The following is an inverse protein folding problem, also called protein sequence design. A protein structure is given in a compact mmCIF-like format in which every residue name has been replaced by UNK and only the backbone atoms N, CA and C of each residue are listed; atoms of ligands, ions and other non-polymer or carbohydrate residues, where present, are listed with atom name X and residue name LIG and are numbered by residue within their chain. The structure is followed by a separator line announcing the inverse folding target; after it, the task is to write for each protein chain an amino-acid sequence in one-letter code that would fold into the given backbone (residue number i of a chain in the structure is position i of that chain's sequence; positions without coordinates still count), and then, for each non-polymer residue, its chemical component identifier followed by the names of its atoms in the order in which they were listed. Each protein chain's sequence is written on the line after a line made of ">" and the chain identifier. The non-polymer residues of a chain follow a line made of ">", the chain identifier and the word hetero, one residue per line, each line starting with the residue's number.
data_IF_138262577744
#
_entry.id   IF_138262577744
#
_cell.length_a   1.000
_cell.length_b   1.000
_cell.length_c   1.000
_cell.angle_alpha   90.00
_cell.angle_beta   90.00
_cell.angle_gamma   90.00
#
_symmetry.space_group_name_H-M   'P 1'
#
loop_
_entity.id
_entity.type
_entity.pdbx_description
1 polymer ?
#
# COMPACT_ATOMS: atom_id res chain seq x y z
N UNK A 1 -25.33 -10.22 -17.89
CA UNK A 1 -24.82 -9.15 -17.45
C UNK A 1 -23.41 -9.62 -18.10
N UNK A 2 -23.15 -8.27 -18.79
CA UNK A 2 -22.00 -8.55 -19.80
C UNK A 2 -20.41 -7.76 -18.81
N UNK A 3 -19.70 -9.05 -19.07
CA UNK A 3 -18.24 -8.87 -18.28
C UNK A 3 -17.10 -8.20 -19.14
N UNK A 4 -17.44 -6.85 -19.44
CA UNK A 4 -15.86 -6.49 -19.62
C UNK A 4 -14.66 -6.94 -19.39
N UNK A 5 -13.48 -7.80 -19.78
CA UNK A 5 -12.52 -7.40 -19.44
C UNK A 5 -11.82 -6.96 -20.16
N UNK A 6 -11.51 -5.77 -19.42
CA UNK A 6 -10.72 -4.44 -20.10
C UNK A 6 -8.95 -4.61 -19.91
N UNK A 7 -8.49 -4.66 -20.83
CA UNK A 7 -6.99 -5.10 -20.58
C UNK A 7 -5.96 -4.22 -20.68
N UNK A 8 -6.49 -2.32 -20.92
CA UNK A 8 -6.01 -1.37 -20.28
C UNK A 8 -6.86 -0.39 -19.97
N UNK A 9 -6.96 0.60 -19.12
CA UNK A 9 -7.48 2.45 -19.21
C UNK A 9 -8.61 2.66 -18.13
N UNK A 10 -8.17 2.27 -16.75
CA UNK A 10 -8.94 2.83 -15.49
C UNK A 10 -8.52 2.04 -14.34
N UNK A 11 -7.70 4.05 -13.39
CA UNK A 11 -7.25 3.84 -12.27
C UNK A 11 -7.28 3.15 -11.19
N UNK A 12 -8.47 3.59 -11.23
CA UNK A 12 -9.29 3.18 -9.29
C UNK A 12 -9.30 1.41 -9.12
N UNK A 13 -9.94 0.60 -10.40
CA UNK A 13 -9.95 -0.79 -9.99
C UNK A 13 -8.44 -1.39 -10.29
N UNK A 14 -7.69 -1.27 -10.96
CA UNK A 14 -6.46 -1.51 -11.37
C UNK A 14 -5.56 -2.21 -10.03
N UNK A 15 -5.81 -1.02 -8.97
CA UNK A 15 -4.88 -0.99 -7.54
C UNK A 15 -5.37 -2.56 -6.91
N UNK A 16 -6.53 -3.26 -6.77
CA UNK A 16 -6.45 -4.89 -6.44
C UNK A 16 -5.97 -5.67 -7.28
N UNK A 17 -6.28 -5.71 -8.52
CA UNK A 17 -5.65 -6.65 -9.71
C UNK A 17 -4.27 -6.77 -9.95
N UNK A 18 -3.69 -5.69 -9.81
CA UNK A 18 -1.81 -5.31 -9.84
C UNK A 18 -2.11 -5.66 -8.33
N UNK A 19 -1.58 -5.83 -7.11
CA UNK A 19 -1.32 -6.35 -6.27
C UNK A 19 -1.16 -7.81 -6.21
N UNK A 20 -2.60 -8.87 -6.36
CA UNK A 20 -2.75 -9.76 -6.58
C UNK A 20 -1.61 -10.49 -8.00
N UNK A 21 -1.64 -9.50 -9.03
CA UNK A 21 -0.84 -10.50 -10.31
C UNK A 21 0.80 -10.04 -10.26
N UNK A 22 1.26 -8.85 -9.65
CA UNK A 22 2.38 -8.58 -9.08
C UNK A 22 3.73 -9.33 -7.99
N UNK A 23 2.31 -10.15 -7.51
CA UNK A 23 3.07 -10.62 -6.05
C UNK A 23 2.55 -12.38 -6.40
N UNK A 24 2.84 -12.84 -7.70
CA UNK A 24 3.14 -14.15 -7.87
C UNK A 24 1.82 -14.95 -7.99
N UNK A 25 1.72 -16.23 -9.65
CA UNK A 25 0.83 -16.21 -9.76
C UNK A 25 1.03 -17.62 -8.81
N UNK A 26 1.54 -17.57 -7.55
CA UNK A 26 1.41 -18.81 -7.16
C UNK A 26 2.48 -18.80 -5.79
N UNK A 27 2.75 -17.73 -5.03
CA UNK A 27 3.35 -18.13 -3.69
C UNK A 27 2.17 -18.40 -2.60
N UNK A 28 2.91 -19.00 -1.80
CA UNK A 28 1.77 -19.51 -0.90
C UNK A 28 1.94 -18.93 0.07
N UNK A 29 2.67 -17.94 0.11
CA UNK A 29 1.77 -16.89 1.34
C UNK A 29 0.67 -16.38 0.71
N UNK A 30 -0.72 -16.96 1.31
CA UNK A 30 -1.82 -16.35 0.91
C UNK A 30 -2.04 -15.14 1.92
N UNK A 31 -1.81 -13.88 0.60
CA UNK A 31 -1.46 -12.28 1.35
C UNK A 31 -3.01 -11.58 1.07
N UNK A 32 -3.34 -12.38 -0.11
CA UNK A 32 -4.86 -11.53 -1.08
C UNK A 32 -5.33 -12.42 -1.28
N UNK A 33 -7.02 -12.26 -1.86
CA UNK A 33 -7.45 -13.32 -2.44
C UNK A 33 -7.27 -13.20 -3.86
N UNK A 34 -7.00 -13.62 -4.85
CA UNK A 34 -7.03 -13.76 -6.45
C UNK A 34 -8.12 -13.01 -7.15
N UNK A 35 -7.82 -11.96 -7.55
CA UNK A 35 -8.87 -11.32 -8.68
C UNK A 35 -9.18 -11.84 -9.98
N UNK A 36 -10.01 -12.39 -9.68
CA UNK A 36 -11.20 -13.11 -11.14
C UNK A 36 -11.79 -12.20 -12.33
N UNK A 37 -12.39 -10.97 -11.77
CA UNK A 37 -12.31 -10.06 -13.03
C UNK A 37 -12.66 -8.87 -12.41
N UNK A 38 -12.25 -7.68 -13.31
CA UNK A 38 -12.79 -6.22 -12.70
C UNK A 38 -13.52 -5.79 -13.94
N UNK A 39 -14.14 -4.23 -13.32
CA UNK A 39 -15.18 -3.49 -14.96
C UNK A 39 -15.48 -2.33 -14.08
N UNK A 40 -16.31 -1.69 -14.91
CA UNK A 40 -17.27 -0.97 -14.71
C UNK A 40 -18.63 -0.99 -15.81
N UNK A 41 -19.30 -0.88 -14.82
CA UNK A 41 -21.12 -1.60 -14.95
C UNK A 41 -21.75 -0.56 -16.13
N UNK A 42 -22.35 -1.12 -17.50
CA UNK A 42 -22.66 -0.30 -18.39
C UNK A 42 -23.75 0.90 -18.10
N UNK A 43 -24.76 -0.28 -17.10
CA UNK A 43 -25.66 1.07 -16.52
C UNK A 43 -25.26 2.26 -15.90
N UNK A 44 -24.05 2.35 -15.52
CA UNK A 44 -23.28 3.57 -14.37
C UNK A 44 -22.02 3.42 -14.91
N UNK A 45 -21.09 4.13 -15.62
CA UNK A 45 -20.00 4.29 -15.53
C UNK A 45 -19.20 4.39 -14.86
N UNK A 46 -19.77 5.27 -13.58
CA UNK A 46 -18.74 5.71 -12.42
C UNK A 46 -19.18 4.60 -11.08
N UNK A 47 -19.83 3.74 -11.61
CA UNK A 47 -19.92 2.33 -10.84
C UNK A 47 -18.85 1.35 -11.44
N UNK A 48 -17.80 0.84 -10.67
CA UNK A 48 -16.98 -0.08 -10.69
C UNK A 48 -16.91 -1.35 -9.79
N UNK A 49 -16.22 -2.70 -10.16
CA UNK A 49 -16.15 -3.61 -9.86
C UNK A 49 -15.32 -4.20 -9.38
N UNK A 50 -14.75 -5.05 -8.63
CA UNK A 50 -13.53 -5.94 -8.48
C UNK A 50 -14.29 -7.38 -8.24
N UNK A 51 -14.16 -8.84 -8.15
CA UNK A 51 -14.61 -9.68 -8.48
C UNK A 51 -13.39 -10.94 -7.85
N UNK A 52 -13.34 -11.29 -6.91
CA UNK A 52 -12.40 -12.03 -6.07
C UNK A 52 -12.50 -13.17 -5.60
N UNK A 53 -11.45 -14.44 -5.61
CA UNK A 53 -11.89 -15.31 -5.15
C UNK A 53 -12.95 -14.95 -3.48
N UNK A 54 -13.63 -15.88 -3.01
CA UNK A 54 -14.44 -16.00 -1.96
C UNK A 54 -13.46 -16.59 -1.15
N UNK A 55 -12.83 -15.88 0.13
CA UNK A 55 -11.91 -16.36 1.37
C UNK A 55 -13.21 -15.98 2.48
N UNK A 56 -13.59 -17.78 2.84
CA UNK A 56 -14.31 -17.63 4.82
C UNK A 56 -13.08 -17.30 5.21
N UNK A 57 -13.09 -16.25 6.38
CA UNK A 57 -12.49 -15.52 7.31
C UNK A 57 -13.01 -15.36 8.14
N UNK A 58 -12.48 -15.41 9.14
CA UNK A 58 -12.62 -14.63 10.70
C UNK A 58 -12.22 -13.19 11.11
N UNK A 59 -12.78 -12.25 11.83
CA UNK A 59 -11.91 -10.73 11.78
C UNK A 59 -11.37 -10.99 13.34
N UNK A 60 -10.48 -11.64 13.30
CA UNK A 60 -9.56 -11.79 14.59
C UNK A 60 -7.98 -11.24 13.87
N UNK A 61 -7.74 -10.93 15.24
CA UNK A 61 -5.83 -10.29 15.10
C UNK A 61 -5.55 -11.19 15.02
N UNK A 62 -4.71 -12.10 13.98
CA UNK A 62 -3.30 -13.03 13.75
C UNK A 62 -2.35 -13.00 14.66
N UNK A 63 -1.87 -14.49 14.86
CA UNK A 63 -1.02 -14.62 15.79
C UNK A 63 0.32 -13.67 15.52
N UNK A 64 1.07 -13.01 16.18
CA UNK A 64 2.26 -12.09 16.10
C UNK A 64 3.45 -12.83 15.11
N UNK A 65 3.93 -14.02 15.29
CA UNK A 65 4.73 -14.39 14.79
C UNK A 65 4.85 -15.34 13.07
N UNK A 66 3.14 -15.47 13.36
CA UNK A 66 2.84 -15.93 12.03
C UNK A 66 2.62 -14.90 10.81
N UNK A 67 1.63 -13.86 11.91
CA UNK A 67 1.93 -12.67 10.96
C UNK A 67 3.14 -11.54 10.30
N UNK A 68 3.87 -11.29 11.11
CA UNK A 68 4.98 -10.97 10.98
C UNK A 68 5.90 -12.08 9.84
N UNK A 69 5.65 -13.31 10.52
CA UNK A 69 6.85 -14.24 9.32
C UNK A 69 6.21 -14.02 7.50
N UNK A 70 4.93 -13.76 7.48
CA UNK A 70 3.93 -13.26 6.41
C UNK A 70 4.37 -12.46 5.52
N UNK A 71 4.36 -11.36 6.57
CA UNK A 71 4.71 -9.96 6.06
C UNK A 71 6.09 -10.08 5.38
N UNK A 72 6.81 -10.96 6.12
CA UNK A 72 8.66 -10.41 6.08
C UNK A 72 8.74 -11.41 4.99
N UNK A 73 7.89 -12.41 4.24
CA UNK A 73 8.12 -12.92 3.74
C UNK A 73 7.56 -12.33 1.69
N UNK A 74 6.11 -11.87 1.91
CA UNK A 74 5.72 -11.30 1.22
C UNK A 74 7.15 -9.87 0.74
N UNK A 75 7.79 -9.66 1.52
CA UNK A 75 8.57 -8.12 1.57
C UNK A 75 9.51 -8.60 0.54
N UNK A 76 10.11 -9.97 1.16
CA UNK A 76 11.57 -10.22 0.64
C UNK A 76 11.20 -10.81 -1.13
N UNK A 77 9.41 -11.41 -1.27
CA UNK A 77 9.61 -11.90 -2.51
C UNK A 77 9.13 -10.91 -3.37
N UNK A 78 8.92 -9.91 -2.95
CA UNK A 78 8.48 -8.81 -4.24
C UNK A 78 9.47 -7.74 -4.25
N UNK A 79 10.57 -7.75 -3.58
CA UNK A 79 11.88 -7.16 -4.36
C UNK A 79 12.41 -7.73 -5.05
N UNK A 80 12.21 -9.26 -5.55
CA UNK A 80 13.08 -9.77 -6.92
C UNK A 80 12.17 -9.67 -8.19
N UNK A 81 11.06 -9.01 -8.27
CA UNK A 81 9.85 -8.40 -8.75
C UNK A 81 9.38 -6.87 -9.33
N UNK A 82 10.17 -5.92 -8.43
CA UNK A 82 10.31 -4.86 -8.90
C UNK A 82 10.40 -4.61 -10.53
N UNK A 83 9.66 -3.73 -10.67
CA UNK A 83 9.22 -3.45 -12.34
C UNK A 83 10.63 -2.63 -12.58
N UNK A 84 11.07 -1.99 -11.72
CA UNK A 84 11.88 -0.98 -12.31
C UNK A 84 13.11 -0.60 -11.35
N UNK A 85 12.85 -1.44 -9.98
CA UNK A 85 14.00 -1.08 -9.20
C UNK A 85 13.85 0.38 -8.14
N UNK A 86 12.67 1.35 -8.53
CA UNK A 86 12.35 2.32 -8.06
C UNK A 86 11.21 2.14 -6.77
N UNK A 87 11.11 3.73 -6.59
CA UNK A 87 10.37 4.10 -5.42
C UNK A 87 8.67 4.24 -6.06
N UNK A 88 7.81 4.17 -6.23
CA UNK A 88 6.41 4.60 -6.37
C UNK A 88 5.72 3.39 -7.19
N UNK A 89 4.60 3.86 -7.71
CA UNK A 89 3.49 2.83 -8.18
C UNK A 89 3.44 3.36 -9.69
N UNK A 90 2.85 2.43 -10.67
CA UNK A 90 2.54 2.58 -12.03
C UNK A 90 1.07 3.12 -12.29
N UNK A 91 0.07 3.78 -10.98
CA UNK A 91 -1.03 4.27 -11.30
C UNK A 91 -1.22 4.80 -9.68
N UNK A 92 -2.09 5.73 -9.53
CA UNK A 92 -2.68 6.56 -8.52
C UNK A 92 -3.20 5.55 -7.47
N UNK A 93 -2.82 5.20 -6.23
CA UNK A 93 -3.45 4.33 -5.13
C UNK A 93 -4.13 5.27 -3.89
N UNK A 94 -5.24 5.09 -3.08
CA UNK A 94 -5.27 5.63 -2.07
C UNK A 94 -6.08 5.26 -0.65
N UNK A 95 -5.46 5.83 0.28
CA UNK A 95 -5.96 5.93 1.51
C UNK A 95 -7.26 6.55 1.86
N UNK A 96 -8.41 6.08 1.84
CA UNK A 96 -9.63 5.85 1.90
C UNK A 96 -10.07 6.94 0.86
N UNK A 97 -10.27 8.34 0.80
CA UNK A 97 -10.19 8.99 -0.70
C UNK A 97 -9.46 9.78 -0.60
N UNK A 98 -7.88 9.80 0.02
CA UNK A 98 -7.37 10.81 -0.22
C UNK A 98 -5.55 9.88 -1.33
N UNK A 99 -5.42 10.19 -2.40
CA UNK A 99 -4.85 10.15 -3.71
C UNK A 99 -3.54 10.19 -3.13
N UNK A 100 -2.37 9.13 -3.49
CA UNK A 100 -1.31 8.71 -3.08
C UNK A 100 -0.66 9.59 -4.34
N UNK A 101 0.59 10.23 -4.52
CA UNK A 101 1.79 10.61 -5.03
C UNK A 101 2.35 9.56 -5.59
N UNK A 102 2.02 8.30 -6.29
CA UNK A 102 3.03 7.49 -6.74
C UNK A 102 4.40 7.41 -7.64
N UNK A 103 4.11 8.88 -8.09
CA UNK A 103 5.33 8.89 -9.10
C UNK A 103 6.68 8.40 -8.98
N UNK A 104 7.56 8.29 -9.72
CA UNK A 104 8.54 7.15 -9.69
C UNK A 104 9.61 7.57 -9.58
N UNK A 105 10.24 7.45 -8.22
CA UNK A 105 11.34 8.29 -7.59
C UNK A 105 12.27 7.02 -7.49
N UNK A 106 13.94 7.71 -7.66
CA UNK A 106 15.19 7.03 -7.56
C UNK A 106 15.29 6.46 -5.77
N UNK A 107 15.07 7.53 -5.24
CA UNK A 107 15.20 7.04 -3.77
C UNK A 107 13.84 7.35 -2.76
N UNK A 108 13.74 6.73 -1.87
CA UNK A 108 12.99 6.66 -0.72
C UNK A 108 12.86 8.08 0.03
N UNK A 109 13.88 9.00 0.10
CA UNK A 109 13.35 9.88 0.95
C UNK A 109 12.95 10.66 0.10
N UNK A 110 12.88 11.27 -1.74
CA UNK A 110 12.44 11.72 -2.49
C UNK A 110 10.62 11.08 -2.56
N UNK A 111 10.29 9.58 -2.61
CA UNK A 111 9.22 9.48 -2.67
C UNK A 111 8.06 9.26 -1.40
N UNK A 112 9.14 9.63 -0.03
CA UNK A 112 8.13 9.74 1.01
C UNK A 112 7.73 11.11 1.31
N UNK A 113 9.21 12.10 0.89
CA UNK A 113 9.01 13.63 0.89
C UNK A 113 7.90 14.01 -0.10
N UNK A 114 7.43 14.14 -0.90
CA UNK A 114 6.89 13.98 -2.18
C UNK A 114 5.08 13.27 -1.47
N UNK A 115 4.89 12.37 -1.02
CA UNK A 115 3.72 11.93 -0.27
C UNK A 115 3.28 12.99 0.83
N UNK A 116 4.46 12.96 1.53
CA UNK A 116 3.87 14.64 3.10
C UNK A 116 3.70 15.71 2.17
N UNK A 117 4.05 16.22 1.34
CA UNK A 117 3.81 17.18 0.50
C UNK A 117 2.44 17.19 0.05
N UNK A 118 1.92 16.66 -0.42
CA UNK A 118 1.19 15.94 -0.99
C UNK A 118 -0.38 16.13 -0.26
N UNK A 119 -0.21 15.00 1.06
CA UNK A 119 -1.06 14.82 2.32
C UNK A 119 -0.77 16.86 2.96
N UNK A 120 0.36 17.29 2.87
CA UNK A 120 0.42 19.01 3.57
C UNK A 120 -1.15 19.88 2.31
N UNK A 121 -0.95 20.00 1.76
CA UNK A 121 -1.57 20.66 0.39
C UNK A 121 -3.08 19.94 0.55
N UNK A 122 -3.37 18.60 0.93
CA UNK A 122 -4.58 18.28 0.62
C UNK A 122 -5.15 18.70 2.57
N UNK A 123 -4.37 18.66 3.60
CA UNK A 123 -4.89 19.19 4.56
C UNK A 123 -5.28 20.77 4.39
N UNK A 124 -4.56 21.89 3.57
CA UNK A 124 -4.73 22.93 3.60
C UNK A 124 -5.87 23.46 2.54
N UNK A 125 -6.15 22.55 1.58
CA UNK A 125 -7.26 22.29 0.77
C UNK A 125 -8.51 22.51 1.78
N UNK A 126 -8.31 21.12 2.80
CA UNK A 126 -9.83 21.48 3.53
C UNK A 126 -9.89 22.31 4.22
N UNK A 127 -8.84 22.48 5.28
CA UNK A 127 -8.23 23.37 6.35
C UNK A 127 -8.62 24.41 6.03
N UNK A 128 -7.74 24.80 5.16
CA UNK A 128 -7.13 26.08 5.05
C UNK A 128 -5.87 26.30 5.53
N UNK A 129 -5.49 27.44 5.57
CA UNK A 129 -4.11 27.92 5.63
C UNK A 129 -3.47 27.87 7.28
N UNK A 130 -2.69 27.16 7.29
CA UNK A 130 -2.27 27.16 9.02
C UNK A 130 -0.50 27.54 9.17
N UNK A 131 -0.59 28.94 10.06
CA UNK A 131 1.22 29.14 9.51
C UNK A 131 1.80 28.04 10.65
N UNK A 132 1.23 27.63 11.74
CA UNK A 132 1.99 26.86 12.79
C UNK A 132 2.67 25.54 11.90
N UNK A 133 1.19 25.20 11.59
CA UNK A 133 1.51 23.29 10.22
C UNK A 133 2.70 23.82 9.10
N UNK A 134 2.80 25.23 8.64
CA UNK A 134 3.77 25.51 7.66
C UNK A 134 5.11 25.36 7.98
N UNK A 135 5.34 26.16 8.89
CA UNK A 135 6.57 26.69 9.90
C UNK A 135 7.25 24.85 10.18
N UNK A 136 6.24 24.17 11.11
CA UNK A 136 6.54 22.57 11.16
C UNK A 136 7.32 21.75 9.80
N UNK A 137 6.33 21.98 8.86
CA UNK A 137 6.26 21.19 7.88
C UNK A 137 7.59 21.31 7.03
N UNK A 138 7.93 22.75 7.02
CA UNK A 138 8.94 23.21 6.43
C UNK A 138 10.58 22.46 7.48
N UNK A 139 10.39 22.74 8.42
CA UNK A 139 11.35 21.94 9.21
C UNK A 139 11.33 20.23 8.85
N UNK A 140 10.49 19.81 9.36
CA UNK A 140 9.88 18.36 8.50
C UNK A 140 10.68 18.05 7.89
N UNK A 141 10.19 18.41 6.39
CA UNK A 141 10.97 18.71 4.69
C UNK A 141 12.16 18.31 4.61
N UNK A 142 13.02 19.80 5.16
CA UNK A 142 14.20 20.53 4.91
C UNK A 142 14.94 19.87 5.96
N UNK A 143 14.88 19.35 7.22
CA UNK A 143 16.04 18.78 8.18
C UNK A 143 15.67 17.44 8.71
N UNK A 144 14.26 17.06 8.71
CA UNK A 144 13.78 15.61 9.82
C UNK A 144 14.19 14.62 8.76
N UNK A 145 13.68 14.56 7.51
CA UNK A 145 12.95 13.89 6.73
C UNK A 145 14.47 13.56 6.05
N UNK A 146 15.64 14.44 5.11
CA UNK A 146 17.02 13.95 4.82
C UNK A 146 17.82 13.54 5.99
N UNK A 147 17.19 13.98 7.17
CA UNK A 147 18.12 13.41 8.49
C UNK A 147 18.52 12.25 8.54
N UNK A 148 16.96 11.80 8.64
CA UNK A 148 16.10 10.06 8.98
C UNK A 148 16.63 9.20 7.88
N UNK A 149 15.93 9.58 6.88
CA UNK A 149 16.08 8.73 5.39
C UNK A 149 17.05 8.55 4.42
N UNK A 150 18.06 9.51 4.23
CA UNK A 150 19.31 9.39 3.63
C UNK A 150 20.24 8.48 4.15
N UNK A 151 20.33 8.33 5.43
CA UNK A 151 21.70 7.71 5.69
C UNK A 151 21.16 5.67 5.60
N UNK A 152 19.86 5.65 5.28
CA UNK A 152 19.21 4.50 4.81
C UNK A 152 19.92 3.78 3.59
N UNK A 153 20.00 5.16 3.08
CA UNK A 153 20.19 5.00 1.09
C UNK A 153 21.70 5.02 0.88
N UNK A 154 22.13 5.68 1.79
CA UNK A 154 23.58 5.76 1.57
C UNK A 154 24.49 4.68 2.55
N UNK A 155 24.07 3.56 3.50
CA UNK A 155 24.21 2.96 4.00
C UNK A 155 24.87 1.76 3.02
N UNK A 156 26.12 0.86 3.54
CA UNK A 156 26.36 -0.30 3.14
C UNK A 156 25.64 -1.53 2.01
N UNK A 157 24.20 -1.65 2.93
CA UNK A 157 23.58 -2.59 2.17
C UNK A 157 22.57 -1.40 1.38
N UNK A 158 21.85 -1.53 0.39
CA UNK A 158 21.80 -0.90 -0.93
C UNK A 158 19.71 -0.67 -0.63
N UNK A 159 19.28 0.64 0.07
CA UNK A 159 17.96 0.44 0.07
C UNK A 159 16.92 -0.37 -0.96
N UNK A 160 16.17 -1.40 -0.88
CA UNK A 160 15.69 -2.02 -2.17
C UNK A 160 14.21 -1.79 -2.03
N UNK A 161 13.23 -1.36 -3.03
CA UNK A 161 11.69 -1.53 -2.73
C UNK A 161 11.46 -2.66 -2.60
N UNK A 162 10.29 -2.36 -2.17
CA UNK A 162 9.70 -4.20 -1.76
C UNK A 162 7.78 -3.36 -1.73
N UNK A 163 6.99 -4.27 -2.27
CA UNK A 163 5.31 -3.96 -2.11
C UNK A 163 5.26 -3.89 -0.79
N UNK A 164 4.63 -2.93 -0.69
CA UNK A 164 3.88 -2.23 0.70
C UNK A 164 2.49 -2.34 0.52
N UNK A 165 1.88 -3.32 1.18
CA UNK A 165 0.60 -2.74 1.79
C UNK A 165 -0.75 -1.41 1.38
N UNK A 166 0.27 -0.57 2.47
CA UNK A 166 -0.07 0.64 2.29
C UNK A 166 -1.13 1.26 3.46
N UNK A 167 -1.81 0.25 3.55
CA UNK A 167 -2.58 0.27 4.68
C UNK A 167 -2.90 -0.66 5.71
N UNK A 168 -2.24 -1.26 6.19
CA UNK A 168 -2.16 -2.60 7.14
C UNK A 168 -2.26 -2.22 8.54
N UNK A 169 -3.35 -2.31 8.84
CA UNK A 169 -4.38 -2.35 10.67
C UNK A 169 -5.14 -3.51 10.41
N UNK A 170 -5.36 -3.40 11.84
CA UNK A 170 -6.66 -5.05 12.71
C UNK A 170 -7.97 -4.52 11.39
N UNK A 171 -8.12 -3.65 10.58
CA UNK A 171 -9.43 -4.12 10.26
C UNK A 171 -9.14 -4.55 8.96
N UNK A 172 -7.91 -4.16 8.29
CA UNK A 172 -7.32 -5.44 6.79
C UNK A 172 -6.84 -6.22 6.88
N UNK A 173 -6.72 -7.33 8.07
CA UNK A 173 -6.47 -8.54 8.64
C UNK A 173 -7.35 -9.47 8.74
N UNK A 174 -7.23 -10.92 8.55
CA UNK A 174 -7.81 -11.60 9.30
C UNK A 174 -7.57 -12.92 9.05
N UNK A 175 -8.25 -14.26 9.89
CA UNK A 175 -7.38 -15.67 9.53
C UNK A 175 -8.64 -16.07 8.80
N UNK A 176 -7.87 -17.11 7.99
CA UNK A 176 -8.52 -17.38 6.75
C UNK A 176 -9.16 -19.01 7.74
N UNK A 177 -10.23 -19.35 7.30
CA UNK A 177 -11.19 -20.41 8.22
C UNK A 177 -10.43 -21.85 7.92
N UNK A 178 -10.26 -22.22 6.47
CA UNK A 178 -9.44 -23.41 5.89
C UNK A 178 -8.16 -23.56 6.27
N UNK A 179 -7.53 -22.23 6.14
CA UNK A 179 -6.18 -22.65 6.70
C UNK A 179 -4.98 -22.09 8.00
N UNK A 180 -5.94 -21.59 8.75
CA UNK A 180 -5.75 -21.04 10.27
C UNK A 180 -4.60 -20.18 9.60
N UNK A 181 -4.56 -19.50 8.36
CA UNK A 181 -3.56 -18.43 8.09
C UNK A 181 -4.28 -17.52 8.15
N UNK A 182 -2.69 -16.26 8.57
CA UNK A 182 -3.18 -14.54 8.02
C UNK A 182 -3.26 -14.38 6.93
N UNK A 183 -4.24 -13.72 6.51
CA UNK A 183 -4.69 -13.00 5.29
C UNK A 183 -4.70 -11.37 5.54
N UNK A 184 -4.85 -10.57 4.35
CA UNK A 184 -4.51 -9.47 4.41
C UNK A 184 -5.98 -8.58 3.24
N UNK A 185 -6.03 -7.37 3.27
CA UNK A 185 -6.85 -7.20 2.28
C UNK A 185 -7.10 -5.29 1.99
N UNK A 186 -8.01 -4.66 1.13
CA UNK A 186 -7.68 -3.32 1.08
C UNK A 186 -6.67 -2.74 0.81
N UNK A 187 -5.64 -3.25 0.33
CA UNK A 187 -4.69 -2.72 0.42
C UNK A 187 -4.19 -1.52 -0.57
N UNK A 188 -3.63 0.07 -0.29
CA UNK A 188 -2.91 1.63 -0.81
C UNK A 188 -1.74 1.00 -1.19
N UNK A 189 -1.69 -0.21 -2.48
CA UNK A 189 -0.18 -0.49 -2.34
C UNK A 189 0.91 0.27 -3.02
N UNK A 190 1.86 0.12 -2.73
CA UNK A 190 3.07 1.19 -3.15
C UNK A 190 4.66 0.54 -3.71
N UNK A 191 5.58 0.44 -4.19
CA UNK A 191 7.02 0.32 -4.03
C UNK A 191 7.59 1.05 -2.97
N UNK A 192 7.43 0.57 -1.56
CA UNK A 192 8.60 1.43 -0.93
C UNK A 192 9.69 0.45 -0.01
N UNK A 193 9.68 1.20 1.28
CA UNK A 193 10.83 0.43 2.15
C UNK A 193 9.88 0.01 2.86
N UNK A 194 10.12 -1.15 3.67
CA UNK A 194 9.17 -2.04 4.65
C UNK A 194 9.22 -1.79 5.56
N UNK A 195 9.78 -0.81 6.68
CA UNK A 195 9.44 -0.37 7.37
C UNK A 195 8.37 0.80 7.51
N UNK A 196 8.22 1.16 6.13
CA UNK A 196 6.86 1.82 6.09
C UNK A 196 5.33 1.22 6.69
N UNK A 197 5.58 0.00 6.22
CA UNK A 197 4.65 -0.96 6.71
C UNK A 197 3.74 -0.46 8.29
N UNK A 198 5.12 -1.16 9.24
CA UNK A 198 4.74 -0.78 10.31
C UNK A 198 4.46 -0.40 11.93
N UNK A 199 4.03 1.02 11.37
CA UNK A 199 3.50 1.49 12.74
C UNK A 199 2.61 1.13 13.46
N UNK A 200 1.01 1.23 12.31
CA UNK A 200 -0.01 1.09 12.28
C UNK A 200 -0.22 -0.07 13.54
N UNK A 201 -0.02 -1.09 13.42
CA UNK A 201 -0.06 -2.34 13.80
C UNK A 201 -0.12 -2.22 15.34
N UNK A 202 0.72 -1.59 16.32
CA UNK A 202 0.41 -1.54 17.35
C UNK A 202 -0.21 -0.44 18.35
N UNK A 203 0.00 0.16 17.38
CA UNK A 203 -0.84 1.75 18.09
C UNK A 203 -2.67 1.94 17.84
N UNK A 204 -3.31 1.18 17.06
CA UNK A 204 -4.33 0.99 17.03
C UNK A 204 -5.31 0.35 17.80
N UNK A 205 -3.94 -0.92 18.42
CA UNK A 205 -5.49 -1.42 19.68
C UNK A 205 -4.99 -0.66 21.21
N UNK A 206 -4.17 0.39 21.14
CA UNK A 206 -4.77 1.40 22.10
C UNK A 206 -5.44 2.83 21.48
N UNK A 207 -6.24 2.48 20.66
CA UNK A 207 -7.19 3.68 20.25
C UNK A 207 -8.50 3.37 20.17
N UNK A 208 -8.87 2.60 21.09
CA UNK A 208 -10.36 1.68 20.98
C UNK A 208 -10.53 1.51 22.56
#
# INVERSE_FOLDING_TARGET
>A
MEIRRETQGGCGLRKYVLITHCCHPRSEAGILSQAQAWGTFKSNPDLHFLLTDFVEMEQEIPEKDAFTTMLADFHLASRAVSPNGKFGFHCTTYNGNLAQDNTWTDTWEEYYKNNIVRMLQLEQEARGPCEELKELSEQLLEKVIPRLLRPLETGPIPLKPCLIHGDLWYGNTAIELDTGKPITFDASAFWGHNECESPLYPLCLYCC
#
